data_IF_975260725650
#
_entry.id   IF_975260725650
#
_cell.length_a   1.000
_cell.length_b   1.000
_cell.length_c   1.000
_cell.angle_alpha   90.00
_cell.angle_beta   90.00
_cell.angle_gamma   90.00
#
_symmetry.space_group_name_H-M   'P 1'
#
loop_
_entity.id
_entity.type
_entity.pdbx_description
1 polymer ?
#
# COMPACT_ATOMS: atom_id res chain seq x y z
N UNK A 1 77.70 -30.88 -33.55
CA UNK A 1 76.49 -31.34 -32.39
C UNK A 1 76.56 -30.16 -31.73
N UNK A 2 75.21 -29.81 -32.54
CA UNK A 2 74.44 -28.59 -31.56
C UNK A 2 72.98 -28.93 -31.65
N UNK A 3 73.03 -29.57 -30.61
CA UNK A 3 71.63 -29.86 -29.89
C UNK A 3 71.23 -29.03 -29.05
N UNK A 4 72.09 -28.11 -28.64
CA UNK A 4 71.76 -27.61 -26.82
C UNK A 4 70.91 -26.32 -27.21
N UNK A 5 70.89 -25.53 -28.56
CA UNK A 5 69.90 -24.55 -28.91
C UNK A 5 68.94 -24.86 -29.36
N UNK A 6 68.30 -26.04 -29.19
CA UNK A 6 66.75 -27.09 -29.75
C UNK A 6 66.14 -26.98 -28.81
N UNK A 7 66.88 -27.58 -27.41
CA UNK A 7 65.98 -27.93 -25.85
C UNK A 7 65.82 -26.87 -25.10
N UNK A 8 66.68 -25.53 -25.63
CA UNK A 8 66.20 -24.32 -24.89
C UNK A 8 64.49 -23.18 -25.59
N UNK A 9 64.73 -23.87 -26.91
CA UNK A 9 63.20 -23.65 -27.56
C UNK A 9 62.01 -24.28 -26.95
N UNK A 10 62.82 -25.77 -27.15
CA UNK A 10 61.15 -27.01 -26.77
C UNK A 10 60.47 -26.30 -24.90
N UNK A 11 61.20 -25.32 -24.55
CA UNK A 11 60.70 -25.13 -22.51
C UNK A 11 59.75 -23.71 -22.79
N UNK A 12 60.07 -23.49 -24.06
CA UNK A 12 59.12 -21.28 -23.76
C UNK A 12 57.86 -21.78 -24.46
N UNK A 13 58.01 -23.08 -24.93
CA UNK A 13 56.54 -23.52 -25.81
C UNK A 13 55.49 -23.98 -24.84
N UNK A 14 55.53 -24.17 -23.38
CA UNK A 14 54.82 -24.80 -22.41
C UNK A 14 53.69 -23.33 -22.39
N UNK A 15 53.28 -22.93 -23.06
CA UNK A 15 51.82 -22.39 -22.99
C UNK A 15 51.16 -22.71 -21.51
N UNK A 16 51.27 -22.55 -20.22
CA UNK A 16 50.61 -23.03 -19.51
C UNK A 16 49.17 -21.90 -19.65
N UNK A 17 48.11 -22.54 -20.11
CA UNK A 17 46.67 -21.42 -20.52
C UNK A 17 46.23 -20.86 -19.44
N UNK A 18 46.88 -19.54 -19.90
CA UNK A 18 46.57 -18.09 -18.96
C UNK A 18 45.08 -18.40 -18.97
N UNK A 19 44.10 -18.96 -19.58
CA UNK A 19 42.84 -19.24 -19.47
C UNK A 19 41.94 -19.41 -17.97
N UNK A 20 42.63 -20.84 -17.48
CA UNK A 20 42.24 -21.14 -16.42
C UNK A 20 42.27 -20.33 -15.19
N UNK A 21 43.62 -19.42 -14.94
CA UNK A 21 43.63 -18.97 -13.72
C UNK A 21 42.39 -17.70 -13.48
N UNK A 22 42.24 -17.09 -15.40
CA UNK A 22 41.73 -15.69 -15.20
C UNK A 22 39.98 -16.04 -14.48
N UNK A 23 39.55 -17.13 -14.68
CA UNK A 23 38.03 -17.67 -14.57
C UNK A 23 37.82 -17.92 -12.71
N UNK A 24 39.72 -18.20 -12.21
CA UNK A 24 39.21 -18.49 -10.37
C UNK A 24 39.42 -16.83 -9.87
N UNK A 25 40.03 -16.07 -10.18
CA UNK A 25 39.89 -14.39 -9.69
C UNK A 25 39.37 -13.67 -9.71
N UNK A 26 38.65 -13.80 -11.14
CA UNK A 26 37.01 -13.19 -11.27
C UNK A 26 35.82 -12.90 -10.09
N UNK A 27 36.10 -14.20 -10.12
CA UNK A 27 34.35 -14.58 -9.23
C UNK A 27 34.87 -14.50 -7.55
N UNK A 28 36.05 -14.03 -6.87
CA UNK A 28 36.70 -13.92 -5.95
C UNK A 28 36.28 -12.19 -5.74
N UNK A 29 36.71 -11.07 -6.31
CA UNK A 29 36.37 -9.88 -6.53
C UNK A 29 35.06 -9.75 -6.62
N UNK A 30 34.06 -10.02 -7.58
CA UNK A 30 32.83 -9.96 -7.34
C UNK A 30 31.86 -10.52 -6.16
N UNK A 31 32.68 -11.69 -5.52
CA UNK A 31 32.08 -11.73 -4.40
C UNK A 31 32.33 -10.91 -2.61
N UNK A 32 33.31 -10.06 -3.08
CA UNK A 32 33.25 -8.91 -1.99
C UNK A 32 32.84 -8.23 -2.15
N UNK A 33 32.30 -7.54 -3.49
CA UNK A 33 32.24 -6.34 -3.67
C UNK A 33 30.49 -6.52 -3.77
N UNK A 34 29.75 -7.65 -3.67
CA UNK A 34 28.56 -7.81 -3.28
C UNK A 34 28.45 -8.19 -1.91
N UNK A 35 29.64 -8.55 -1.07
CA UNK A 35 29.28 -8.90 0.67
C UNK A 35 29.42 -7.37 1.38
N UNK A 36 30.13 -5.90 0.66
CA UNK A 36 30.37 -4.68 1.27
C UNK A 36 29.01 -4.21 0.96
N UNK A 37 27.98 -4.54 0.02
CA UNK A 37 26.55 -3.65 -0.44
C UNK A 37 25.60 -4.02 1.05
N UNK A 38 25.62 -5.00 1.31
CA UNK A 38 24.59 -5.39 2.17
C UNK A 38 24.91 -5.12 4.07
N UNK A 39 25.74 -4.75 4.08
CA UNK A 39 26.48 -4.04 5.53
C UNK A 39 26.01 -2.67 5.16
N UNK A 40 25.54 -1.65 4.79
CA UNK A 40 24.93 -0.28 4.40
C UNK A 40 23.87 -0.50 5.08
N UNK A 41 23.84 0.48 6.93
CA UNK A 41 22.71 0.38 7.30
C UNK A 41 21.58 1.19 6.83
N UNK A 42 20.48 0.46 6.88
CA UNK A 42 18.94 1.17 6.10
C UNK A 42 19.01 2.38 6.81
N UNK A 43 19.27 3.65 6.61
CA UNK A 43 18.53 4.85 7.16
C UNK A 43 17.52 5.19 6.59
N UNK A 44 16.26 4.75 7.69
CA UNK A 44 15.04 4.84 8.28
C UNK A 44 15.36 6.21 8.97
N UNK A 45 14.65 7.41 7.88
CA UNK A 45 14.24 8.67 8.16
C UNK A 45 12.59 8.15 8.94
N UNK A 46 12.69 8.81 10.42
CA UNK A 46 11.81 8.93 10.79
C UNK A 46 10.53 10.35 9.79
N UNK A 47 9.40 9.14 9.72
CA UNK A 47 8.35 10.02 8.84
C UNK A 47 7.75 11.50 9.99
N UNK A 48 8.16 12.87 9.42
CA UNK A 48 7.34 13.81 9.95
C UNK A 48 6.13 13.92 9.42
N UNK A 49 5.55 13.88 10.61
CA UNK A 49 3.81 13.63 10.35
C UNK A 49 3.34 15.93 9.87
N UNK A 50 2.36 15.21 9.20
CA UNK A 50 1.83 16.39 8.91
C UNK A 50 0.84 17.14 9.91
N UNK A 51 -0.17 18.13 9.97
CA UNK A 51 -1.00 18.50 10.56
C UNK A 51 -2.69 17.39 10.85
N UNK A 52 -2.73 17.32 11.50
CA UNK A 52 -4.10 16.45 11.91
C UNK A 52 -5.22 17.10 11.40
N UNK A 53 -5.57 15.94 9.94
CA UNK A 53 -6.82 16.37 9.65
C UNK A 53 -7.97 15.58 9.96
N UNK A 54 -8.80 15.85 10.27
CA UNK A 54 -10.38 15.76 10.68
C UNK A 54 -11.40 15.27 9.33
N UNK A 55 -11.71 13.99 9.14
CA UNK A 55 -12.10 13.68 7.62
C UNK A 55 -13.72 14.00 8.00
N UNK A 56 -14.29 12.89 8.89
CA UNK A 56 -15.55 12.91 9.62
C UNK A 56 -16.33 14.26 9.45
N UNK A 57 -15.58 15.60 9.34
CA UNK A 57 -16.73 16.15 9.60
C UNK A 57 -16.39 17.54 8.13
N UNK A 58 -17.82 18.49 7.87
CA UNK A 58 -18.89 18.49 8.35
C UNK A 58 -19.46 17.09 7.72
N UNK A 59 -20.57 16.13 8.17
CA UNK A 59 -21.20 14.90 8.01
C UNK A 59 -22.04 15.38 7.15
N UNK A 60 -21.33 14.59 5.80
CA UNK A 60 -22.75 14.25 4.33
C UNK A 60 -23.96 13.75 4.95
N UNK A 61 -24.20 13.30 5.64
CA UNK A 61 -25.23 12.28 6.32
C UNK A 61 -26.31 13.41 7.43
N UNK A 62 -26.18 14.53 7.50
CA UNK A 62 -26.68 15.15 8.87
C UNK A 62 -28.27 15.25 8.29
N UNK A 63 -28.59 15.37 6.91
CA UNK A 63 -30.30 15.41 7.07
C UNK A 63 -31.20 13.82 6.68
N UNK A 64 -30.14 12.73 6.82
CA UNK A 64 -31.01 11.37 6.59
C UNK A 64 -31.18 10.77 7.48
N UNK A 65 -32.54 10.12 8.04
CA UNK A 65 -33.29 9.61 8.95
C UNK A 65 -33.14 8.47 7.94
N UNK A 66 -32.77 7.00 8.39
CA UNK A 66 -32.58 5.65 7.67
C UNK A 66 -33.49 4.97 8.18
N UNK A 67 -33.85 5.43 9.71
CA UNK A 67 -34.44 4.44 10.73
C UNK A 67 -34.17 3.53 11.10
N UNK A 68 -32.82 3.39 11.29
CA UNK A 68 -31.87 2.36 11.78
C UNK A 68 -31.63 2.46 13.23
N UNK A 69 -31.92 2.07 14.23
CA UNK A 69 -31.87 1.90 15.41
C UNK A 69 -30.62 1.00 16.07
N UNK A 70 -29.55 0.73 15.87
CA UNK A 70 -28.66 -0.02 16.38
C UNK A 70 -28.59 0.15 18.20
N UNK A 71 -28.72 -0.83 19.11
CA UNK A 71 -28.27 -0.49 20.54
C UNK A 71 -26.87 0.39 20.70
N UNK A 72 -26.94 1.48 21.50
CA UNK A 72 -25.50 2.44 21.40
C UNK A 72 -25.86 3.66 21.81
N UNK A 73 -25.01 4.50 22.17
CA UNK A 73 -24.92 5.79 22.33
C UNK A 73 -24.17 6.46 20.99
N UNK A 74 -24.04 6.05 20.13
CA UNK A 74 -24.04 6.68 19.15
C UNK A 74 -24.73 7.72 18.41
N UNK A 75 -23.79 9.06 17.74
CA UNK A 75 -24.79 9.91 17.81
C UNK A 75 -24.52 10.16 16.06
N UNK A 76 -25.16 11.54 15.48
CA UNK A 76 -25.44 11.24 13.93
C UNK A 76 -24.27 11.92 13.75
N UNK A 77 -22.87 12.52 14.62
CA UNK A 77 -21.48 12.98 13.91
C UNK A 77 -20.57 12.53 14.33
N UNK A 78 -20.65 11.10 15.14
CA UNK A 78 -19.77 10.21 15.67
C UNK A 78 -19.53 9.19 14.35
N UNK A 79 -18.28 9.12 14.52
CA UNK A 79 -17.07 7.97 13.22
C UNK A 79 -16.68 7.05 13.90
N UNK A 80 -16.68 5.83 13.66
CA UNK A 80 -16.35 4.35 14.06
C UNK A 80 -15.05 4.15 12.88
N UNK A 81 -14.53 3.03 13.03
CA UNK A 81 -13.64 1.92 12.42
C UNK A 81 -12.95 2.56 11.35
N UNK A 82 -12.46 3.52 11.13
CA UNK A 82 -11.31 4.06 10.51
C UNK A 82 -10.69 2.65 9.30
N UNK A 83 -10.56 2.98 8.46
CA UNK A 83 -9.73 2.13 7.15
C UNK A 83 -9.21 3.03 5.92
N UNK A 84 -8.33 2.82 5.83
CA UNK A 84 -7.87 3.69 4.96
C UNK A 84 -6.44 2.81 3.94
N UNK A 85 -6.66 3.26 2.54
CA UNK A 85 -6.30 2.65 1.35
C UNK A 85 -5.05 3.55 0.52
N UNK A 86 -3.81 3.14 0.26
CA UNK A 86 -2.98 3.97 -0.65
C UNK A 86 -2.81 3.05 -1.52
N UNK A 87 -2.70 3.64 -2.95
CA UNK A 87 -3.32 3.28 -4.49
C UNK A 87 -1.76 3.19 -4.71
N UNK A 88 -1.32 1.98 -5.03
CA UNK A 88 0.35 1.34 -5.66
C UNK A 88 0.63 1.76 -6.62
N UNK A 89 -0.18 2.34 -7.49
CA UNK A 89 -0.01 2.67 -8.87
C UNK A 89 0.37 4.31 -8.95
N UNK A 90 -0.29 5.16 -8.32
CA UNK A 90 -0.19 6.51 -8.01
C UNK A 90 -0.45 6.46 -6.24
N UNK A 91 0.98 6.97 -5.41
CA UNK A 91 0.79 7.11 -4.06
C UNK A 91 -0.05 8.33 -3.30
N UNK A 92 0.13 9.10 -4.46
CA UNK A 92 -0.58 10.64 -3.87
C UNK A 92 -2.27 10.22 -4.10
N UNK A 93 -2.47 9.43 -4.67
CA UNK A 93 -4.29 8.52 -4.62
C UNK A 93 -4.23 8.00 -3.15
N UNK A 94 -4.91 8.35 -2.46
CA UNK A 94 -4.99 7.73 -1.13
C UNK A 94 -6.47 7.83 -0.73
N UNK A 95 -7.35 6.69 -0.11
CA UNK A 95 -8.96 6.72 0.23
C UNK A 95 -8.53 6.16 1.46
N UNK A 96 -9.61 7.12 2.52
CA UNK A 96 -10.02 6.55 3.65
C UNK A 96 -11.67 6.65 3.72
N UNK A 97 -12.18 5.54 4.43
CA UNK A 97 -13.72 5.37 4.74
C UNK A 97 -13.98 5.04 6.26
N UNK A 98 -14.76 5.21 6.82
CA UNK A 98 -15.08 5.35 8.46
C UNK A 98 -16.55 5.08 8.60
N UNK A 99 -17.37 4.53 9.36
CA UNK A 99 -19.31 4.39 9.89
C UNK A 99 -19.06 6.15 10.34
N UNK A 100 -20.52 6.38 9.50
CA UNK A 100 -20.55 7.56 9.67
C UNK A 100 -22.23 7.64 10.60
N UNK A 101 -22.14 8.06 11.74
CA UNK A 101 -23.53 8.46 12.53
C UNK A 101 -23.77 7.13 13.08
N UNK A 102 -24.96 6.57 13.52
CA UNK A 102 -25.15 5.54 13.84
C UNK A 102 -25.38 4.34 13.03
N UNK A 103 -24.65 4.13 12.31
CA UNK A 103 -24.06 2.94 10.96
C UNK A 103 -25.23 3.68 9.86
N UNK A 104 -25.64 4.74 10.07
CA UNK A 104 -26.63 5.46 8.46
C UNK A 104 -25.70 5.24 7.33
N UNK A 105 -24.56 5.21 7.06
CA UNK A 105 -23.56 4.86 6.02
C UNK A 105 -22.40 4.91 5.92
N UNK A 106 -21.69 4.03 4.93
CA UNK A 106 -20.07 4.44 5.26
C UNK A 106 -19.97 5.47 4.44
N UNK A 107 -19.06 6.60 4.51
CA UNK A 107 -18.54 7.84 3.99
C UNK A 107 -17.04 7.51 3.78
N UNK A 108 -16.65 7.69 2.36
CA UNK A 108 -15.52 7.63 2.17
C UNK A 108 -14.81 9.16 1.76
N UNK A 109 -13.51 9.23 1.76
CA UNK A 109 -12.70 10.18 1.54
C UNK A 109 -11.73 10.03 0.37
N UNK A 110 -11.97 10.67 -0.68
CA UNK A 110 -10.13 10.52 -1.31
C UNK A 110 -9.61 11.56 -1.16
N UNK A 111 -7.97 11.54 -1.32
CA UNK A 111 -6.84 12.48 -1.92
C UNK A 111 -6.32 11.98 -2.80
N UNK A 112 -6.10 13.11 -3.69
CA UNK A 112 -5.10 12.97 -4.64
C UNK A 112 -3.77 13.65 -4.52
N UNK A 113 -3.44 14.16 -3.57
CA UNK A 113 -2.59 15.02 -3.42
C UNK A 113 -1.30 14.53 -1.93
N UNK A 114 -1.46 13.34 -1.59
CA UNK A 114 -0.80 12.67 -0.83
C UNK A 114 -1.54 13.10 0.50
N UNK A 115 -2.57 13.79 0.90
CA UNK A 115 -3.64 13.67 2.13
C UNK A 115 -3.41 14.81 2.63
N UNK A 116 -3.01 16.46 1.81
CA UNK A 116 -3.09 17.61 1.87
C UNK A 116 -4.65 17.67 2.03
N UNK A 117 -5.60 17.51 0.33
CA UNK A 117 -6.95 18.08 0.24
C UNK A 117 -7.87 16.28 0.41
N UNK A 118 -8.86 16.69 0.61
CA UNK A 118 -9.57 15.21 0.58
C UNK A 118 -10.98 15.56 0.52
N UNK A 119 -11.80 15.11 -0.61
CA UNK A 119 -13.05 15.17 -0.77
C UNK A 119 -13.86 13.30 -0.34
N UNK A 120 -15.16 14.01 1.02
CA UNK A 120 -15.89 13.06 1.01
C UNK A 120 -16.87 12.67 0.08
N UNK A 121 -16.89 11.02 -0.18
CA UNK A 121 -17.99 10.42 -1.04
C UNK A 121 -18.71 9.70 -0.20
N UNK A 122 -19.59 9.59 0.09
CA UNK A 122 -20.83 8.52 0.64
C UNK A 122 -20.74 7.08 0.13
N UNK A 123 -20.86 5.94 0.28
CA UNK A 123 -20.91 5.04 -0.56
C UNK A 123 -22.12 4.53 -0.53
N UNK A 124 -22.34 4.48 -2.07
CA UNK A 124 -24.20 4.50 -2.60
C UNK A 124 -24.72 3.20 -1.84
N UNK A 125 -25.19 2.97 -0.72
CA UNK A 125 -25.00 1.22 -0.42
C UNK A 125 -26.64 1.18 1.01
N UNK A 126 -26.79 2.44 1.12
CA UNK A 126 -27.94 2.85 1.83
C UNK A 126 -28.78 3.54 1.34
N UNK A 127 -30.05 3.58 1.98
CA UNK A 127 -31.28 4.64 1.73
C UNK A 127 -30.81 6.33 1.88
N UNK A 128 -29.58 6.61 2.78
CA UNK A 128 -29.16 7.82 2.70
C UNK A 128 -27.97 8.30 1.74
N UNK A 129 -27.99 7.52 0.70
CA UNK A 129 -26.83 7.85 -0.54
C UNK A 129 -27.19 7.28 -1.61
N UNK A 130 -28.43 6.74 -1.70
CA UNK A 130 -29.25 5.24 -2.89
C UNK A 130 -30.39 5.41 -2.79
N UNK A 131 -30.97 4.74 -4.12
CA UNK A 131 -32.30 4.01 -3.81
C UNK A 131 -32.00 2.58 -3.50
N UNK A 132 -30.93 2.10 -2.67
CA UNK A 132 -30.97 0.45 -2.05
C UNK A 132 -31.55 0.96 -0.63
N UNK A 133 -31.89 -0.76 -0.22
CA UNK A 133 -33.21 -0.74 0.48
C UNK A 133 -32.39 -1.04 2.12
N UNK A 134 -31.34 -0.93 2.00
CA UNK A 134 -30.32 -0.89 3.24
C UNK A 134 -30.43 0.48 4.42
N UNK A 135 -30.97 0.46 5.47
CA UNK A 135 -31.24 1.24 6.36
C UNK A 135 -29.43 1.81 7.11
N UNK A 136 -28.63 0.66 7.22
CA UNK A 136 -27.43 0.77 7.82
C UNK A 136 -26.57 -0.01 7.35
N UNK A 137 -25.11 0.38 7.49
CA UNK A 137 -24.00 -0.69 6.93
C UNK A 137 -22.98 0.06 7.78
N UNK A 138 -21.83 -1.07 7.85
CA UNK A 138 -20.47 -1.03 8.55
C UNK A 138 -19.61 -1.39 7.98
N UNK A 139 -18.09 -1.75 9.23
CA UNK A 139 -17.49 -3.18 8.83
C UNK A 139 -16.86 -2.32 7.30
N UNK A 140 -16.24 -1.15 7.22
CA UNK A 140 -15.66 -0.72 5.94
C UNK A 140 -14.16 -1.53 5.84
N UNK A 141 -13.79 -1.63 4.36
CA UNK A 141 -12.36 -2.39 3.81
C UNK A 141 -12.13 -1.62 2.85
N UNK A 142 -10.96 -1.24 2.56
CA UNK A 142 -10.73 -1.33 1.16
C UNK A 142 -9.14 -1.57 0.50
N UNK A 143 -9.24 -1.91 -0.32
CA UNK A 143 -7.96 -2.30 -1.16
C UNK A 143 -8.11 -1.87 -2.54
N UNK A 144 -6.75 -1.42 -2.91
CA UNK A 144 -6.09 -1.33 -4.48
C UNK A 144 -5.80 -2.41 -5.24
N UNK A 145 -6.24 -2.63 -6.17
CA UNK A 145 -5.59 -4.08 -6.97
C UNK A 145 -4.36 -3.53 -7.44
N UNK A 146 -3.39 -4.47 -7.65
CA UNK A 146 -1.96 -3.82 -8.37
C UNK A 146 -2.08 -3.08 -10.00
N UNK A 147 -3.50 -2.81 -10.38
CA UNK A 147 -3.78 -1.99 -11.60
C UNK A 147 -4.50 -0.42 -10.92
N UNK A 148 -4.28 -0.26 -10.13
CA UNK A 148 -4.91 0.69 -9.30
C UNK A 148 -6.51 1.16 -8.88
N UNK A 149 -7.37 0.02 -9.54
CA UNK A 149 -8.75 0.14 -8.96
C UNK A 149 -8.63 0.11 -7.57
N UNK A 150 -9.78 0.61 -7.34
CA UNK A 150 -10.19 0.69 -6.11
C UNK A 150 -11.52 -0.47 -5.51
N UNK A 151 -11.72 -1.53 -4.82
CA UNK A 151 -12.30 -1.88 -4.14
C UNK A 151 -12.87 -1.39 -2.71
N UNK A 152 -14.37 -1.46 -2.35
CA UNK A 152 -14.78 -1.45 -1.42
C UNK A 152 -15.53 -2.66 -1.14
N UNK A 153 -15.37 -2.92 0.65
CA UNK A 153 -16.31 -4.04 0.84
C UNK A 153 -16.59 -3.75 2.27
N UNK A 154 -18.27 -3.83 2.26
CA UNK A 154 -19.07 -3.41 3.51
C UNK A 154 -20.13 -3.99 4.10
N UNK A 155 -20.61 -4.71 5.37
CA UNK A 155 -21.82 -5.29 5.59
C UNK A 155 -22.85 -4.26 5.76
N UNK A 156 -23.76 -4.99 5.31
CA UNK A 156 -25.35 -3.99 5.03
C UNK A 156 -26.40 -4.47 6.38
N UNK A 157 -26.55 -3.77 7.50
CA UNK A 157 -27.77 -3.90 8.01
C UNK A 157 -29.29 -4.03 7.27
N UNK A 158 -30.11 -5.03 7.98
CA UNK A 158 -31.74 -4.96 7.71
C UNK A 158 -31.99 -4.57 8.99
N UNK A 159 -33.12 -3.90 8.88
CA UNK A 159 -33.96 -3.75 10.14
C UNK A 159 -34.88 -5.06 9.81
N UNK A 160 -35.69 -5.90 10.57
CA UNK A 160 -36.61 -7.09 11.05
C UNK A 160 -37.58 -6.17 11.40
N UNK A 161 -38.95 -5.70 10.06
CA UNK A 161 -40.32 -5.46 11.18
C UNK A 161 -40.74 -6.38 12.20
N UNK A 162 -40.57 -5.49 13.53
CA UNK A 162 -41.94 -6.33 14.44
C UNK A 162 -42.83 -5.86 14.66
#
# INVERSE_FOLDING_TARGET
>A
MNNQFDELTKSLTQSVTRRAALKKFGVGLAGMALACSLSSPLRVTAATLGPLVELSQPNPLAGCNSGFLPPGTMTLNDAAEPFIAVNPVHQNNMVAAWIGGDFQNVITAASFDGGLTWQQVPLPVTTCSSSQPYPGTGDPTLSFAPNGDLYASVVVGFSFSS
#
